data_IF_494559906520
#
_entry.id   IF_494559906520
#
_cell.length_a   1.000
_cell.length_b   1.000
_cell.length_c   1.000
_cell.angle_alpha   90.00
_cell.angle_beta   90.00
_cell.angle_gamma   90.00
#
_symmetry.space_group_name_H-M   'P 1'
#
loop_
_entity.id
_entity.type
_entity.pdbx_description
1 polymer ?
#
# COMPACT_ATOMS: atom_id res chain seq x y z
N UNK A 1 22.67 11.10 27.08
CA UNK A 1 21.36 11.48 27.02
C UNK A 1 20.89 10.16 26.85
N UNK A 2 19.86 9.42 27.21
CA UNK A 2 19.31 8.22 27.15
C UNK A 2 18.34 8.25 26.08
N UNK A 3 18.65 7.47 24.89
CA UNK A 3 18.04 7.08 23.71
C UNK A 3 16.47 6.95 23.98
N UNK A 4 16.06 7.88 23.44
CA UNK A 4 14.32 8.33 23.82
C UNK A 4 13.65 6.34 23.20
N UNK A 5 14.40 5.65 22.39
CA UNK A 5 13.49 4.31 22.19
C UNK A 5 13.90 3.24 22.62
N UNK A 6 14.84 3.30 23.77
CA UNK A 6 15.24 2.43 24.29
C UNK A 6 14.38 1.05 24.91
N UNK A 7 13.13 1.42 25.39
CA UNK A 7 11.96 1.06 25.70
C UNK A 7 11.49 -0.21 25.01
N UNK A 8 11.57 -0.12 23.25
CA UNK A 8 11.82 -0.62 22.11
C UNK A 8 12.68 -1.89 21.82
N UNK A 9 13.37 -1.95 23.18
CA UNK A 9 15.23 -2.68 22.45
C UNK A 9 14.65 -3.89 23.82
N UNK A 10 14.56 -4.78 23.00
CA UNK A 10 14.28 -6.72 24.17
C UNK A 10 15.40 -7.40 24.21
N UNK A 11 16.65 -7.81 24.69
CA UNK A 11 17.35 -8.84 23.89
C UNK A 11 18.31 -8.21 22.94
N UNK A 12 18.71 -6.83 22.42
CA UNK A 12 19.50 -6.14 21.41
C UNK A 12 18.58 -6.42 20.33
N UNK A 13 17.26 -6.49 20.35
CA UNK A 13 16.58 -6.47 18.99
C UNK A 13 15.52 -5.24 19.08
N UNK A 14 14.76 -4.85 18.31
CA UNK A 14 13.72 -4.65 18.09
C UNK A 14 12.81 -5.21 17.87
N UNK A 15 11.54 -5.61 19.14
CA UNK A 15 10.82 -6.76 19.26
C UNK A 15 9.49 -6.59 18.79
N UNK A 16 8.99 -5.31 18.72
CA UNK A 16 8.46 -4.92 17.94
C UNK A 16 7.86 -4.36 17.11
N UNK A 17 9.07 -5.15 15.63
CA UNK A 17 9.51 -5.08 14.53
C UNK A 17 9.63 -6.79 14.17
N UNK A 18 8.15 -7.24 13.93
CA UNK A 18 8.35 -8.62 13.71
C UNK A 18 8.07 -8.78 11.64
N UNK A 19 8.81 -9.80 11.47
CA UNK A 19 9.00 -9.65 10.06
C UNK A 19 9.12 -11.19 9.69
N UNK A 20 8.16 -11.94 8.98
CA UNK A 20 7.87 -13.39 8.58
C UNK A 20 9.30 -13.90 6.90
N UNK A 21 9.65 -14.44 7.28
CA UNK A 21 11.23 -15.13 6.15
C UNK A 21 10.29 -15.76 5.20
N UNK A 22 10.84 -15.81 4.17
CA UNK A 22 10.64 -16.64 3.26
C UNK A 22 11.34 -18.29 3.47
N UNK A 23 10.22 -19.16 3.40
CA UNK A 23 10.92 -20.89 4.19
C UNK A 23 12.37 -21.02 3.85
N UNK A 24 12.67 -21.51 4.79
CA UNK A 24 12.02 -22.05 6.11
C UNK A 24 11.02 -20.64 6.99
N UNK A 25 10.31 -21.00 7.00
CA UNK A 25 9.11 -19.46 7.92
C UNK A 25 9.36 -19.48 8.94
N UNK A 26 10.28 -17.89 9.18
CA UNK A 26 10.44 -17.46 10.86
C UNK A 26 10.29 -16.41 11.07
N UNK A 27 9.67 -16.21 12.02
CA UNK A 27 9.63 -14.57 12.46
C UNK A 27 10.88 -14.34 13.23
N UNK A 28 11.31 -13.14 12.59
CA UNK A 28 12.57 -12.41 13.00
C UNK A 28 11.97 -11.18 13.01
N UNK A 29 13.14 -10.31 13.93
CA UNK A 29 13.14 -8.72 14.51
C UNK A 29 14.69 -8.54 14.25
N UNK A 30 14.61 -6.17 13.80
CA UNK A 30 15.74 -6.55 13.70
C UNK A 30 16.87 -6.38 14.61
N UNK A 31 18.04 -6.49 14.31
CA UNK A 31 19.34 -6.51 15.51
C UNK A 31 19.64 -5.02 15.86
N UNK A 32 19.78 -4.84 17.23
CA UNK A 32 20.24 -3.59 17.86
C UNK A 32 21.90 -3.88 17.87
N UNK A 33 22.75 -3.13 17.97
CA UNK A 33 24.05 -3.33 18.50
C UNK A 33 24.09 -1.49 18.95
N UNK A 34 25.55 -1.87 20.28
CA UNK A 34 25.82 -0.28 20.79
C UNK A 34 27.13 0.25 20.43
N UNK A 35 27.49 1.56 20.36
CA UNK A 35 28.65 2.15 20.16
C UNK A 35 29.32 2.19 21.32
N UNK A 36 30.36 2.79 21.51
CA UNK A 36 30.96 2.91 23.02
C UNK A 36 30.45 3.51 23.96
N UNK A 37 29.45 4.32 23.78
CA UNK A 37 29.06 5.24 24.56
C UNK A 37 27.75 4.60 24.80
N UNK A 38 26.97 3.31 24.59
CA UNK A 38 26.05 3.14 24.59
C UNK A 38 24.38 2.83 23.75
N UNK A 39 24.68 3.89 22.91
CA UNK A 39 23.69 4.33 21.79
C UNK A 39 23.15 3.06 21.18
N UNK A 40 22.26 2.66 20.90
CA UNK A 40 21.50 1.81 20.41
C UNK A 40 21.61 2.13 18.71
N UNK A 41 21.99 1.46 17.75
CA UNK A 41 22.15 1.65 16.49
C UNK A 41 21.68 0.13 15.77
N UNK A 42 20.81 0.59 14.36
CA UNK A 42 20.21 -0.41 13.70
C UNK A 42 21.22 -0.59 12.19
N UNK A 43 21.39 -1.20 11.76
CA UNK A 43 22.18 -1.83 10.03
C UNK A 43 20.94 -1.65 9.38
N UNK A 44 20.83 0.33 8.61
CA UNK A 44 19.01 0.15 7.80
C UNK A 44 20.29 0.83 6.45
N UNK A 45 19.83 0.20 5.16
CA UNK A 45 19.85 1.09 4.14
C UNK A 45 21.88 0.81 4.07
N UNK A 46 22.20 0.14 3.99
CA UNK A 46 24.03 -0.57 4.31
C UNK A 46 24.67 0.61 4.83
N UNK A 47 24.12 1.12 5.81
CA UNK A 47 24.72 1.84 6.95
C UNK A 47 24.52 1.11 8.48
N UNK A 48 25.37 1.66 9.57
CA UNK A 48 24.91 1.42 10.94
C UNK A 48 24.79 2.85 10.79
N UNK A 49 23.39 2.99 11.20
CA UNK A 49 22.82 4.24 11.51
C UNK A 49 21.97 4.66 13.27
N UNK A 50 21.88 5.57 14.04
CA UNK A 50 21.29 5.51 15.42
C UNK A 50 20.18 5.30 15.36
N UNK A 51 19.75 4.68 16.40
CA UNK A 51 18.00 3.94 16.43
C UNK A 51 17.11 5.02 16.09
N UNK A 52 17.32 5.98 16.98
CA UNK A 52 16.53 7.34 16.64
C UNK A 52 16.84 8.31 15.55
N UNK A 53 17.48 8.09 14.91
CA UNK A 53 17.97 8.75 13.37
C UNK A 53 16.61 7.50 12.54
N UNK A 54 16.93 6.45 12.72
CA UNK A 54 15.84 5.57 11.96
C UNK A 54 14.65 5.80 12.50
N UNK A 55 14.15 5.92 13.58
CA UNK A 55 12.86 6.76 13.62
C UNK A 55 12.44 7.97 13.50
N UNK A 56 13.40 9.07 12.97
CA UNK A 56 13.12 10.07 12.62
C UNK A 56 13.11 9.69 10.91
N UNK A 57 13.82 9.05 10.28
CA UNK A 57 13.52 8.98 8.78
C UNK A 57 12.06 8.30 8.40
N UNK A 58 12.07 6.95 9.56
CA UNK A 58 10.79 6.61 8.97
C UNK A 58 9.31 7.33 9.49
N UNK A 59 9.35 8.20 10.96
CA UNK A 59 8.40 8.86 10.79
C UNK A 59 7.88 10.34 9.71
N UNK A 60 9.27 10.67 9.13
CA UNK A 60 9.04 11.28 8.29
C UNK A 60 8.70 10.68 6.91
N UNK A 61 7.99 9.17 6.64
CA UNK A 61 7.45 8.51 5.50
C UNK A 61 8.87 8.14 4.70
N UNK A 62 9.96 7.95 4.85
CA UNK A 62 10.92 7.78 4.17
C UNK A 62 10.89 6.36 3.53
N UNK A 63 10.86 6.77 2.64
CA UNK A 63 10.49 5.18 1.55
C UNK A 63 11.96 4.00 1.14
N UNK A 64 11.64 3.22 0.89
CA UNK A 64 12.60 1.89 0.73
C UNK A 64 13.42 1.73 1.66
N UNK A 65 12.90 2.01 2.69
CA UNK A 65 14.02 1.70 4.00
C UNK A 65 14.02 0.01 4.19
N UNK A 66 14.87 -0.21 4.64
CA UNK A 66 15.06 -2.19 5.11
C UNK A 66 15.95 -1.57 6.50
N UNK A 67 15.79 -3.05 7.37
CA UNK A 67 16.50 -3.22 8.38
C UNK A 67 17.04 -4.41 8.50
N UNK A 68 18.60 -4.91 8.58
CA UNK A 68 19.12 -6.43 8.87
C UNK A 68 18.51 -6.92 10.05
N UNK A 69 18.05 -8.30 9.75
CA UNK A 69 18.11 -8.81 11.11
C UNK A 69 18.51 -10.35 10.98
N UNK A 70 18.68 -11.35 11.57
CA UNK A 70 19.31 -12.64 11.58
C UNK A 70 18.29 -14.09 12.38
N UNK A 71 18.05 -14.83 11.41
CA UNK A 71 17.27 -16.00 11.25
C UNK A 71 17.95 -16.96 12.49
N UNK A 72 17.02 -17.06 13.39
CA UNK A 72 17.61 -17.80 14.74
C UNK A 72 17.98 -19.77 13.95
N UNK A 73 17.28 -20.16 13.06
CA UNK A 73 17.87 -21.71 12.92
C UNK A 73 19.22 -21.56 12.18
N UNK A 74 19.72 -20.84 11.88
CA UNK A 74 20.61 -20.88 10.97
C UNK A 74 21.48 -19.88 11.09
N UNK A 75 21.72 -18.48 11.70
CA UNK A 75 22.46 -17.43 12.14
C UNK A 75 22.84 -16.53 11.11
N UNK A 76 21.52 -16.81 9.52
CA UNK A 76 21.98 -16.07 8.38
C UNK A 76 21.31 -14.93 8.31
N UNK A 77 22.25 -13.97 8.03
CA UNK A 77 21.32 -12.36 8.12
C UNK A 77 20.07 -12.47 6.76
N UNK A 78 19.50 -11.80 7.10
CA UNK A 78 18.04 -11.61 6.46
C UNK A 78 17.74 -10.25 5.97
N UNK A 79 16.99 -9.21 5.36
CA UNK A 79 16.38 -7.94 5.03
C UNK A 79 14.93 -7.97 5.49
N UNK A 80 14.48 -7.40 6.71
CA UNK A 80 13.44 -6.80 6.79
C UNK A 80 12.92 -6.17 5.89
N UNK A 81 12.69 -5.47 5.17
CA UNK A 81 11.89 -4.82 4.03
C UNK A 81 10.58 -4.20 4.28
N UNK A 82 10.65 -2.81 4.21
CA UNK A 82 9.41 -2.41 4.59
C UNK A 82 8.06 -1.80 3.14
N UNK A 83 8.53 -2.29 2.45
CA UNK A 83 8.16 -2.59 1.26
C UNK A 83 7.09 -3.78 1.06
N UNK A 84 7.00 -4.97 1.98
CA UNK A 84 6.52 -6.30 1.96
C UNK A 84 5.56 -6.47 3.24
N UNK A 85 4.61 -5.37 3.36
CA UNK A 85 3.29 -4.88 4.76
C UNK A 85 3.13 -6.47 5.02
N UNK A 86 3.05 -7.37 4.20
CA UNK A 86 2.34 -8.24 4.13
C UNK A 86 2.74 -9.50 4.97
N UNK A 87 4.28 -9.55 5.42
CA UNK A 87 5.12 -10.10 6.02
C UNK A 87 5.56 -9.04 7.99
N UNK A 88 5.28 -7.87 7.67
CA UNK A 88 5.46 -7.41 8.64
C UNK A 88 4.26 -6.95 9.86
N UNK A 89 4.99 -7.18 11.23
CA UNK A 89 3.40 -7.24 12.18
C UNK A 89 4.30 -5.81 13.30
N UNK A 90 4.09 -4.79 13.29
CA UNK A 90 4.09 -3.64 14.10
C UNK A 90 3.54 -4.01 15.80
N UNK A 91 4.43 -3.67 16.81
CA UNK A 91 3.52 -3.56 17.90
C UNK A 91 2.96 -2.71 18.20
N UNK A 92 2.47 -1.91 19.50
CA UNK A 92 1.82 -0.87 19.74
C UNK A 92 2.79 -0.04 19.98
N UNK A 93 3.77 -0.36 20.89
CA UNK A 93 4.82 0.69 21.34
C UNK A 93 5.56 1.31 20.42
N UNK A 94 5.63 0.31 19.03
CA UNK A 94 6.65 0.92 18.14
C UNK A 94 5.87 1.78 17.13
N UNK A 95 4.15 1.22 16.98
CA UNK A 95 3.53 2.81 16.66
C UNK A 95 3.17 3.73 17.52
N UNK A 96 3.25 3.72 18.76
CA UNK A 96 2.76 4.28 19.40
C UNK A 96 4.10 5.54 19.53
N UNK A 97 5.58 5.08 19.32
CA UNK A 97 6.52 5.66 19.53
C UNK A 97 6.83 6.53 17.88
N UNK A 98 6.28 5.73 16.96
CA UNK A 98 6.92 6.39 15.52
C UNK A 98 6.02 7.72 15.73
N UNK A 99 4.31 8.06 15.98
CA UNK A 99 3.52 8.55 15.88
C UNK A 99 3.62 9.52 16.95
N UNK A 100 4.32 9.79 18.33
CA UNK A 100 4.94 10.64 19.04
C UNK A 100 6.27 11.27 18.12
N UNK A 101 7.02 10.37 17.85
CA UNK A 101 8.01 11.15 16.73
C UNK A 101 7.47 11.80 15.68
N UNK A 102 6.72 11.51 15.22
CA UNK A 102 6.29 11.86 13.81
C UNK A 102 5.21 13.37 14.48
N UNK A 103 4.72 13.57 15.77
CA UNK A 103 4.00 14.49 16.41
C UNK A 103 5.35 15.97 16.92
N UNK A 104 6.43 15.39 16.98
CA UNK A 104 7.86 15.88 17.85
C UNK A 104 8.12 16.47 16.42
N UNK A 105 8.21 15.85 15.50
CA UNK A 105 9.10 16.30 14.06
C UNK A 105 8.27 17.66 12.74
N UNK A 106 7.11 17.14 12.95
CA UNK A 106 6.14 17.74 11.37
C UNK A 106 4.89 18.63 12.49
N UNK A 107 5.12 18.26 13.63
CA UNK A 107 3.57 18.78 14.47
C UNK A 107 2.29 17.64 14.79
N UNK A 108 1.65 17.97 15.27
CA UNK A 108 0.30 17.41 15.94
C UNK A 108 -0.36 17.19 14.25
N UNK A 109 -0.71 15.98 13.65
CA UNK A 109 -1.85 15.43 12.35
C UNK A 109 -3.43 16.73 13.63
N UNK A 110 -2.85 17.75 11.88
CA UNK A 110 -4.14 18.72 12.46
C UNK A 110 -5.13 17.98 10.85
N UNK A 111 -6.79 17.90 11.74
CA UNK A 111 -7.51 18.01 10.69
C UNK A 111 -7.89 19.41 9.85
N UNK A 112 -9.19 19.47 9.05
CA UNK A 112 -8.60 20.56 8.23
C UNK A 112 -8.98 21.82 8.93
N UNK A 113 -9.70 21.69 10.09
CA UNK A 113 -10.04 22.89 11.37
C UNK A 113 -8.95 23.19 12.73
N UNK A 114 -7.88 23.09 12.37
CA UNK A 114 -6.56 22.90 13.08
C UNK A 114 -7.09 22.19 14.39
N UNK A 115 -7.78 20.95 14.44
CA UNK A 115 -7.91 20.07 15.29
C UNK A 115 -6.82 19.14 15.87
N UNK A 116 -6.58 18.66 16.69
CA UNK A 116 -5.49 17.89 17.39
C UNK A 116 -6.52 16.21 17.00
N UNK A 117 -5.78 15.16 16.50
CA UNK A 117 -6.49 14.12 16.13
C UNK A 117 -5.87 12.99 17.10
N UNK A 118 -7.14 12.45 18.30
CA UNK A 118 -6.31 11.31 19.11
C UNK A 118 -6.34 9.86 18.43
N UNK A 119 -5.44 9.29 18.54
CA UNK A 119 -5.59 7.55 17.58
C UNK A 119 -6.79 7.09 18.64
N UNK A 120 -7.57 7.11 18.65
CA UNK A 120 -8.85 5.65 18.85
C UNK A 120 -7.99 4.38 19.16
N UNK A 121 -8.05 3.85 20.34
CA UNK A 121 -7.09 2.37 20.03
C UNK A 121 -8.20 0.66 19.57
N UNK A 122 -7.53 0.22 18.46
CA UNK A 122 -8.06 -1.06 18.25
C UNK A 122 -7.24 -2.14 19.16
N UNK A 123 -8.81 -2.55 19.57
CA UNK A 123 -8.93 -3.81 20.37
C UNK A 123 -8.28 -5.02 19.52
N UNK A 124 -7.05 -5.45 19.96
CA UNK A 124 -6.36 -6.53 19.50
C UNK A 124 -6.78 -7.70 20.85
N UNK A 125 -7.49 -8.66 19.41
CA UNK A 125 -7.30 -10.41 20.06
C UNK A 125 -8.13 -10.71 18.52
N UNK A 126 -7.58 -12.11 18.45
CA UNK A 126 -8.02 -13.56 17.66
C UNK A 126 -7.68 -13.09 15.75
N UNK A 127 -6.02 -13.19 15.87
CA UNK A 127 -5.45 -13.97 14.77
C UNK A 127 -4.99 -15.14 15.14
N UNK A 128 -5.71 -16.32 14.50
CA UNK A 128 -5.03 -17.56 14.36
C UNK A 128 -5.67 -18.19 12.92
N UNK A 129 -4.25 -18.52 12.53
CA UNK A 129 -4.04 -19.52 10.98
C UNK A 129 -4.84 -19.33 10.80
N UNK A 130 -4.24 -19.24 8.94
CA UNK A 130 -4.38 -19.96 7.71
C UNK A 130 -2.70 -20.66 6.95
N UNK A 131 -2.54 -21.76 7.08
CA UNK A 131 -1.67 -22.18 6.17
C UNK A 131 -2.82 -22.90 4.67
N UNK A 132 -2.27 -22.76 3.84
CA UNK A 132 -3.48 -23.46 2.80
C UNK A 132 -4.00 -24.97 2.86
N UNK A 133 -5.15 -25.72 3.33
CA UNK A 133 -5.12 -26.99 3.98
C UNK A 133 -6.35 -27.15 4.31
N UNK A 134 -7.16 -26.61 3.54
CA UNK A 134 -8.71 -27.01 4.11
C UNK A 134 -9.28 -25.54 3.82
N UNK A 135 -10.14 -25.93 2.85
CA UNK A 135 -11.36 -24.24 2.60
C UNK A 135 -11.65 -23.68 3.75
N UNK A 136 -11.10 -22.50 4.29
CA UNK A 136 -11.40 -21.85 5.32
C UNK A 136 -12.89 -21.52 5.17
N UNK A 137 -13.95 -21.99 5.99
CA UNK A 137 -15.28 -21.97 5.63
C UNK A 137 -15.57 -20.18 6.05
N UNK A 138 -15.27 -19.36 4.98
CA UNK A 138 -16.07 -17.48 4.88
C UNK A 138 -17.40 -18.21 5.51
N UNK A 139 -17.87 -17.17 6.42
CA UNK A 139 -19.27 -17.04 6.59
C UNK A 139 -19.76 -16.15 5.74
N UNK A 140 -20.89 -16.58 4.86
CA UNK A 140 -22.03 -15.16 4.00
C UNK A 140 -21.67 -13.93 4.84
N UNK A 141 -21.44 -13.67 6.31
CA UNK A 141 -21.58 -12.51 6.58
C UNK A 141 -20.27 -11.79 6.62
N UNK A 142 -19.04 -12.63 6.46
CA UNK A 142 -17.65 -12.29 6.34
C UNK A 142 -17.19 -11.79 4.80
N UNK A 143 -18.21 -13.10 4.07
CA UNK A 143 -17.45 -12.43 2.53
C UNK A 143 -18.27 -11.19 2.55
N UNK A 144 -19.64 -10.69 2.89
CA UNK A 144 -20.34 -9.73 2.52
C UNK A 144 -19.47 -8.39 2.79
N UNK A 145 -19.03 -8.62 4.16
CA UNK A 145 -18.28 -7.35 4.94
C UNK A 145 -17.21 -6.96 4.19
N UNK A 146 -16.51 -8.38 3.22
CA UNK A 146 -15.56 -8.00 2.84
C UNK A 146 -15.28 -7.39 1.27
N UNK A 147 -16.81 -8.37 0.51
CA UNK A 147 -17.36 -7.34 -0.75
C UNK A 147 -17.81 -5.78 -0.33
N UNK A 148 -17.79 -5.61 0.59
CA UNK A 148 -18.23 -3.94 1.04
C UNK A 148 -17.41 -3.94 1.31
N UNK A 149 -15.99 -3.99 2.06
CA UNK A 149 -14.95 -3.25 1.79
C UNK A 149 -14.15 -3.09 0.78
N UNK A 150 -14.29 -4.13 -0.12
CA UNK A 150 -13.67 -3.89 -1.24
C UNK A 150 -13.72 -2.74 -2.14
N UNK A 151 -15.80 -2.79 -2.05
CA UNK A 151 -16.29 -1.69 -3.43
C UNK A 151 -15.98 -0.17 -2.34
N UNK A 152 -15.69 -0.11 -1.39
CA UNK A 152 -15.46 0.78 -0.50
C UNK A 152 -14.26 1.98 -0.77
N UNK A 153 -13.61 0.48 -0.99
CA UNK A 153 -11.91 0.82 -1.58
C UNK A 153 -12.02 1.42 -3.14
N UNK A 154 -12.62 0.60 -4.03
CA UNK A 154 -12.74 1.05 -5.32
C UNK A 154 -13.11 2.80 -5.61
N UNK A 155 -14.48 2.66 -4.89
CA UNK A 155 -14.73 3.97 -4.76
C UNK A 155 -13.99 5.32 -4.67
N UNK A 156 -13.27 4.75 -3.44
CA UNK A 156 -12.13 5.74 -3.15
C UNK A 156 -10.75 5.89 -3.63
N UNK A 157 -10.85 4.74 -4.64
CA UNK A 157 -9.68 4.59 -5.72
C UNK A 157 -10.38 5.85 -6.77
N UNK A 158 -11.36 5.74 -7.48
CA UNK A 158 -11.59 6.45 -8.35
C UNK A 158 -12.09 7.76 -7.95
N UNK A 159 -12.01 8.23 -6.43
CA UNK A 159 -12.88 9.70 -5.96
C UNK A 159 -11.11 10.12 -6.36
N UNK A 160 -9.88 9.39 -5.95
CA UNK A 160 -8.22 9.44 -6.10
C UNK A 160 -7.92 9.57 -7.95
N UNK A 161 -8.23 8.62 -8.61
CA UNK A 161 -8.05 8.81 -9.78
C UNK A 161 -8.95 9.94 -10.75
N UNK A 162 -10.07 10.57 -10.07
CA UNK A 162 -10.75 11.33 -10.58
C UNK A 162 -9.63 12.88 -10.76
N UNK A 163 -9.44 13.32 -9.28
CA UNK A 163 -8.72 14.30 -8.71
C UNK A 163 -7.17 14.17 -9.47
N UNK A 164 -6.69 13.09 -9.61
CA UNK A 164 -5.52 13.02 -10.34
C UNK A 164 -5.72 13.60 -11.87
N UNK A 165 -6.66 13.17 -12.36
CA UNK A 165 -6.73 13.20 -13.81
C UNK A 165 -7.17 14.74 -13.71
N UNK A 166 -7.81 15.46 -12.91
CA UNK A 166 -8.47 16.91 -12.66
C UNK A 166 -7.24 17.75 -12.70
N UNK A 167 -6.04 17.43 -12.02
CA UNK A 167 -4.84 18.46 -11.69
C UNK A 167 -4.14 18.10 -13.36
N UNK A 168 -3.91 16.84 -13.67
CA UNK A 168 -3.48 16.54 -15.19
C UNK A 168 -3.87 17.87 -15.97
N UNK A 169 -5.18 17.83 -15.94
CA UNK A 169 -5.84 18.49 -16.76
C UNK A 169 -5.48 20.05 -16.80
N UNK A 170 -5.87 20.43 -15.61
CA UNK A 170 -5.70 21.88 -15.18
C UNK A 170 -4.33 22.03 -15.74
N UNK A 171 -3.24 21.74 -14.93
CA UNK A 171 -1.88 21.71 -15.49
C UNK A 171 -1.51 21.41 -17.35
N UNK A 172 -2.43 21.20 -17.98
CA UNK A 172 -2.23 21.44 -19.18
C UNK A 172 -3.16 22.35 -19.94
N UNK A 173 -3.75 23.67 -18.73
CA UNK A 173 -4.26 24.48 -19.27
C UNK A 173 -5.78 24.31 -19.58
N UNK A 174 -6.23 23.22 -19.51
CA UNK A 174 -7.88 23.00 -19.22
C UNK A 174 -8.36 23.87 -18.79
N UNK A 175 -9.47 24.88 -19.08
CA UNK A 175 -10.07 25.86 -18.27
C UNK A 175 -10.98 25.12 -17.39
N UNK A 176 -11.90 24.18 -17.74
CA UNK A 176 -12.63 23.47 -16.84
C UNK A 176 -12.76 21.88 -17.09
N UNK A 177 -11.61 21.52 -16.19
CA UNK A 177 -11.47 19.89 -16.08
C UNK A 177 -12.47 19.02 -15.84
N UNK A 178 -13.33 19.14 -14.75
CA UNK A 178 -14.71 18.57 -15.18
C UNK A 178 -15.26 18.34 -15.51
N UNK A 179 -15.57 19.27 -17.10
CA UNK A 179 -16.44 18.56 -18.02
C UNK A 179 -15.85 17.83 -18.78
N UNK A 180 -14.25 17.30 -19.11
CA UNK A 180 -13.17 16.79 -19.79
C UNK A 180 -13.32 15.03 -19.11
N UNK A 181 -13.89 15.23 -17.84
CA UNK A 181 -13.73 14.05 -17.40
C UNK A 181 -14.59 13.50 -17.09
N UNK A 182 -15.01 12.18 -17.02
CA UNK A 182 -16.44 11.36 -17.09
C UNK A 182 -16.05 9.91 -16.63
N UNK A 183 -16.98 10.13 -15.07
CA UNK A 183 -16.84 8.30 -14.68
C UNK A 183 -17.84 7.23 -15.76
N UNK A 184 -17.11 6.67 -16.56
CA UNK A 184 -17.74 5.59 -17.30
C UNK A 184 -18.89 4.50 -16.28
N UNK A 185 -17.96 3.94 -15.27
CA UNK A 185 -18.23 3.13 -14.32
C UNK A 185 -19.83 3.81 -13.29
N UNK A 186 -19.96 4.45 -13.35
CA UNK A 186 -21.26 4.79 -12.93
C UNK A 186 -22.74 4.70 -14.16
N UNK A 187 -22.39 4.66 -15.17
CA UNK A 187 -23.32 4.51 -16.05
C UNK A 187 -23.51 3.32 -17.22
N UNK A 188 -22.15 2.68 -17.21
CA UNK A 188 -21.54 1.72 -17.94
C UNK A 188 -20.65 0.68 -17.63
N UNK A 189 -20.79 0.15 -16.88
CA UNK A 189 -19.96 -1.01 -16.30
C UNK A 189 -18.89 -2.27 -17.08
N UNK A 190 -20.26 -2.32 -18.50
CA UNK A 190 -19.86 -3.06 -19.42
C UNK A 190 -18.56 -2.84 -20.47
N UNK A 191 -18.02 -1.55 -20.27
CA UNK A 191 -17.41 -0.31 -21.01
C UNK A 191 -16.43 -0.86 -20.59
N UNK A 192 -15.17 -1.75 -19.84
CA UNK A 192 -14.45 -2.02 -19.41
C UNK A 192 -13.14 -1.17 -18.94
N UNK A 193 -13.77 -0.38 -18.49
CA UNK A 193 -12.46 0.77 -17.83
C UNK A 193 -13.65 1.51 -16.96
N UNK A 194 -13.08 2.06 -16.16
CA UNK A 194 -13.57 2.88 -15.09
C UNK A 194 -14.12 4.74 -15.42
N UNK A 195 -13.12 5.44 -16.08
CA UNK A 195 -12.95 7.13 -15.99
C UNK A 195 -12.39 7.04 -17.73
N UNK A 196 -13.23 7.85 -18.14
CA UNK A 196 -12.39 8.46 -19.55
C UNK A 196 -11.90 10.14 -19.03
N UNK A 197 -11.43 10.33 -19.60
CA UNK A 197 -11.15 11.85 -20.04
C UNK A 197 -10.45 12.31 -21.69
N UNK A 198 -10.98 13.59 -21.95
CA UNK A 198 -10.71 13.95 -23.50
C UNK A 198 -10.63 15.27 -23.27
N UNK A 199 -8.93 15.73 -23.59
CA UNK A 199 -8.90 16.78 -24.10
C UNK A 199 -7.83 17.45 -25.05
N UNK A 200 -7.73 18.31 -25.83
CA UNK A 200 -6.71 19.03 -26.46
C UNK A 200 -6.25 17.87 -27.54
N UNK A 201 -7.17 16.77 -27.61
CA UNK A 201 -6.96 16.38 -28.82
C UNK A 201 -6.43 14.48 -28.77
N UNK A 202 -6.20 14.83 -27.14
CA UNK A 202 -5.75 13.16 -26.50
C UNK A 202 -6.90 12.70 -25.55
N UNK A 203 -7.22 11.10 -25.67
CA UNK A 203 -8.16 10.79 -24.97
C UNK A 203 -7.87 9.78 -24.33
N UNK A 204 -8.06 8.91 -22.89
CA UNK A 204 -7.59 8.44 -22.00
C UNK A 204 -8.46 7.73 -21.23
N UNK A 205 -8.37 6.23 -21.48
CA UNK A 205 -9.65 5.26 -20.81
C UNK A 205 -8.77 4.54 -19.97
N UNK A 206 -9.41 4.94 -18.91
CA UNK A 206 -8.29 4.87 -17.54
C UNK A 206 -9.17 3.85 -16.60
N UNK A 207 -8.99 2.69 -16.56
CA UNK A 207 -9.15 1.52 -15.49
C UNK A 207 -8.25 2.28 -13.77
N UNK A 208 -9.32 1.91 -13.07
CA UNK A 208 -8.47 2.06 -11.49
C UNK A 208 -8.54 1.03 -10.59
N UNK A 209 -7.18 0.52 -10.34
CA UNK A 209 -6.91 -0.54 -9.08
C UNK A 209 -6.79 0.21 -8.05
N UNK A 210 -7.58 0.28 -6.79
CA UNK A 210 -7.93 0.37 -5.84
C UNK A 210 -6.95 -0.65 -4.71
N UNK A 211 -6.09 -0.35 -3.56
CA UNK A 211 -5.44 -1.04 -2.36
C UNK A 211 -5.61 0.04 -1.78
N UNK A 212 -5.78 -0.38 -0.21
CA UNK A 212 -5.13 0.43 1.07
C UNK A 212 -3.81 -0.07 1.33
N UNK A 213 -2.82 -0.92 0.54
CA UNK A 213 -1.60 -1.07 -0.07
C UNK A 213 -0.93 -0.64 -0.65
N UNK A 214 0.50 -0.77 -1.17
CA UNK A 214 1.07 -0.70 -2.46
C UNK A 214 0.23 -2.33 -3.19
N UNK A 215 -0.12 -2.00 -4.56
CA UNK A 215 -0.59 -2.95 -5.34
C UNK A 215 0.67 -3.55 -5.99
N UNK A 216 1.26 -4.87 -5.61
CA UNK A 216 2.25 -5.67 -6.38
C UNK A 216 1.69 -6.54 -7.75
N UNK A 217 0.65 -6.88 -7.46
CA UNK A 217 -0.40 -7.73 -8.26
C UNK A 217 -1.75 -6.97 -8.05
N UNK A 218 -2.16 -6.89 -9.06
CA UNK A 218 -4.31 -7.06 -9.29
C UNK A 218 -4.77 -7.65 -10.31
N UNK A 219 -5.66 -7.81 -10.10
CA UNK A 219 -6.97 -8.49 -10.77
C UNK A 219 -7.46 -7.53 -12.37
N UNK A 220 -7.29 -8.04 -13.07
CA UNK A 220 -7.95 -7.68 -14.43
C UNK A 220 -8.71 -8.58 -14.97
N UNK A 221 -10.05 -8.01 -15.17
CA UNK A 221 -11.26 -9.07 -16.04
C UNK A 221 -10.76 -9.21 -17.29
N UNK A 222 -11.60 -10.54 -18.04
CA UNK A 222 -11.45 -10.84 -19.17
C UNK A 222 -11.84 -9.10 -20.06
N UNK A 223 -12.78 -8.43 -19.81
CA UNK A 223 -13.63 -7.64 -20.31
C UNK A 223 -12.51 -6.35 -20.74
N UNK A 224 -12.00 -5.90 -19.11
CA UNK A 224 -11.14 -5.01 -19.01
C UNK A 224 -9.65 -5.52 -20.25
N UNK A 225 -9.47 -6.54 -20.04
CA UNK A 225 -8.65 -6.65 -20.67
C UNK A 225 -8.25 -6.44 -22.04
N UNK A 226 -9.30 -7.01 -22.86
CA UNK A 226 -9.56 -6.92 -23.88
C UNK A 226 -9.73 -5.60 -24.68
N UNK A 227 -10.80 -4.92 -23.91
CA UNK A 227 -10.77 -3.38 -24.00
C UNK A 227 -9.71 -2.68 -24.08
N UNK A 228 -8.57 -2.24 -23.19
CA UNK A 228 -7.94 -2.02 -22.33
C UNK A 228 -6.74 -2.51 -23.94
N UNK A 229 -6.31 -3.88 -24.59
CA UNK A 229 -5.74 -4.15 -25.71
C UNK A 229 -6.22 -3.84 -26.81
N UNK A 230 -7.68 -3.45 -27.31
CA UNK A 230 -7.88 -2.38 -28.40
C UNK A 230 -7.90 -0.95 -28.62
N UNK A 231 -7.67 -0.56 -27.15
CA UNK A 231 -7.41 0.73 -26.98
C UNK A 231 -6.07 1.06 -27.21
N UNK A 232 -5.11 0.55 -26.54
CA UNK A 232 -3.49 0.36 -26.78
C UNK A 232 -3.15 1.99 -26.38
N UNK A 233 -2.85 2.53 -27.02
CA UNK A 233 -1.75 4.21 -26.38
C UNK A 233 -2.98 4.84 -25.65
N UNK A 234 -4.35 4.76 -26.18
CA UNK A 234 -5.10 5.34 -25.15
C UNK A 234 -5.80 4.88 -23.84
N UNK A 235 -4.94 3.50 -23.83
CA UNK A 235 -5.75 2.88 -22.62
C UNK A 235 -4.38 2.84 -21.26
N UNK A 236 -5.68 3.30 -20.29
CA UNK A 236 -4.58 3.67 -18.61
C UNK A 236 -4.84 2.97 -18.07
N UNK A 237 -4.13 2.39 -16.62
CA UNK A 237 -3.99 1.87 -15.59
C UNK A 237 -3.70 2.52 -14.51
N UNK A 238 -4.43 3.28 -13.68
CA UNK A 238 -4.46 4.19 -12.54
C UNK A 238 -4.11 2.77 -11.14
N UNK A 239 -2.74 2.58 -10.62
CA UNK A 239 -3.11 2.31 -9.12
C UNK A 239 -3.15 2.92 -7.89
N UNK A 240 -4.00 2.63 -7.61
CA UNK A 240 -4.24 3.74 -6.10
C UNK A 240 -3.86 3.29 -4.83
N UNK A 241 -3.74 4.08 -4.15
CA UNK A 241 -3.28 3.58 -2.61
C UNK A 241 -4.13 4.66 -2.23
N UNK A 242 -5.10 3.66 -1.25
CA UNK A 242 -6.51 4.18 -0.67
C UNK A 242 -6.00 4.82 1.11
N UNK A 243 -6.49 5.46 1.63
CA UNK A 243 -6.45 5.64 3.13
C UNK A 243 -8.07 6.03 2.99
N UNK A 244 -8.61 4.82 4.18
CA UNK A 244 -10.01 5.14 4.15
C UNK A 244 -9.62 5.78 5.50
N UNK A 245 -9.20 5.77 6.48
CA UNK A 245 -9.59 6.96 7.59
C UNK A 245 -9.19 8.51 6.96
N UNK A 246 -8.59 8.87 6.17
CA UNK A 246 -7.85 9.95 5.44
C UNK A 246 -8.57 9.38 3.79
N UNK A 247 -9.28 9.48 3.28
CA UNK A 247 -9.87 9.31 1.64
C UNK A 247 -9.22 10.55 0.61
N UNK A 248 -8.98 11.88 1.43
CA UNK A 248 -8.27 12.58 0.47
C UNK A 248 -6.71 12.69 0.29
N UNK A 249 -6.36 11.97 1.47
CA UNK A 249 -4.44 11.57 0.89
C UNK A 249 -4.52 10.21 0.09
N UNK A 250 -5.62 9.55 -0.40
CA UNK A 250 -6.02 8.78 -1.40
C UNK A 250 -4.74 9.37 -2.76
N UNK A 251 -3.93 8.31 -3.60
CA UNK A 251 -3.44 8.74 -4.36
C UNK A 251 -3.10 8.13 -5.42
N UNK A 252 -3.00 8.34 -6.71
CA UNK A 252 -2.37 7.25 -7.99
C UNK A 252 -0.82 7.43 -7.43
N UNK A 253 -0.68 6.36 -7.26
CA UNK A 253 0.88 6.13 -6.80
C UNK A 253 1.77 5.41 -8.00
N UNK A 254 1.10 4.82 -9.48
CA UNK A 254 1.59 4.86 -10.42
C UNK A 254 0.58 4.83 -11.69
N UNK A 255 1.05 5.34 -12.98
CA UNK A 255 0.33 5.25 -14.12
C UNK A 255 0.87 4.20 -15.17
N UNK A 256 -0.20 3.49 -15.57
CA UNK A 256 0.39 2.69 -16.83
C UNK A 256 -0.41 2.72 -17.76
N UNK A 257 0.42 3.71 -18.82
CA UNK A 257 0.05 3.58 -20.31
C UNK A 257 0.75 2.52 -20.89
N UNK A 258 -0.50 2.41 -21.99
CA UNK A 258 -0.31 1.14 -22.72
C UNK A 258 -0.14 -0.29 -21.97
N UNK A 259 -1.14 -0.48 -20.97
CA UNK A 259 -0.90 -1.36 -20.20
C UNK A 259 -0.40 -3.32 -20.67
N UNK A 260 -1.38 -3.10 -21.81
CA UNK A 260 -1.13 -4.65 -22.73
C UNK A 260 0.07 -4.76 -23.36
N UNK A 261 0.99 -3.37 -23.84
CA UNK A 261 1.92 -3.71 -24.18
C UNK A 261 3.23 -4.45 -23.86
N UNK A 262 3.92 -5.40 -24.43
CA UNK A 262 5.01 -6.23 -23.32
C UNK A 262 5.85 -5.58 -22.66
N UNK A 263 6.45 -4.15 -23.62
CA UNK A 263 7.18 -3.54 -23.06
C UNK A 263 6.92 -2.96 -21.25
N UNK A 264 5.64 -2.72 -21.02
CA UNK A 264 4.92 -2.10 -19.72
C UNK A 264 5.73 -3.09 -18.47
N UNK A 265 5.71 -4.46 -19.00
CA UNK A 265 6.37 -5.18 -18.05
C UNK A 265 5.17 -5.90 -17.23
N UNK A 266 4.20 -5.53 -17.52
CA UNK A 266 2.84 -6.67 -16.74
C UNK A 266 3.24 -8.11 -17.27
N UNK A 267 2.56 -8.68 -16.24
CA UNK A 267 2.85 -10.08 -16.17
C UNK A 267 1.24 -10.84 -15.92
N UNK A 268 0.74 -11.26 -17.28
CA UNK A 268 -0.75 -11.49 -16.80
C UNK A 268 -0.75 -13.03 -16.51
N UNK A 269 -0.91 -13.72 -15.19
CA UNK A 269 -1.57 -15.12 -14.63
C UNK A 269 -2.68 -15.16 -14.93
N UNK A 270 -3.08 -16.61 -15.57
CA UNK A 270 -4.73 -16.60 -15.73
C UNK A 270 -5.20 -17.26 -14.00
N UNK A 271 -6.29 -16.79 -13.51
CA UNK A 271 -6.72 -17.17 -12.12
C UNK A 271 -7.87 -17.55 -12.23
N UNK A 272 -8.65 -17.34 -13.66
CA UNK A 272 -9.97 -17.96 -13.56
C UNK A 272 -9.87 -18.46 -14.71
N UNK A 273 -10.80 -19.36 -15.31
CA UNK A 273 -11.23 -20.26 -16.09
C UNK A 273 -12.97 -19.70 -17.02
N UNK A 274 -13.41 -19.19 -18.10
CA UNK A 274 -14.50 -19.52 -18.81
C UNK A 274 -14.75 -20.64 -18.81
N UNK A 275 -16.12 -21.52 -18.37
CA UNK A 275 -16.78 -22.96 -19.41
C UNK A 275 -17.60 -22.09 -20.04
N UNK A 276 -18.03 -22.65 -21.45
CA UNK A 276 -18.87 -22.29 -22.37
C UNK A 276 -19.33 -23.97 -22.16
N UNK A 277 -20.68 -24.05 -22.62
CA UNK A 277 -21.14 -25.47 -23.11
C UNK A 277 -20.89 -25.31 -24.57
N UNK A 278 -20.82 -26.26 -24.96
CA UNK A 278 -20.65 -26.78 -26.43
C UNK A 278 -22.12 -26.32 -27.17
N UNK A 279 -22.34 -25.97 -28.22
CA UNK A 279 -23.95 -25.74 -28.86
C UNK A 279 -23.42 -27.03 -29.39
#
# INVERSE_FOLDING_TARGET
MTDRFRDLIENDRLVDILYKTDPPTETVSPRVTYDNAGVPHVYCMKETIPLSVFMERHARGEQGMWLAAYRPSNGRQTTITFAKQDRLTFGKRFIDAVAAERTRLLGPAQDFDGHPTTPDSVDSEKRADIRVGAAKKISLEELERKLALQREIGRLGEDAAYRYEYVRLDSLGCPNPAEHIERVSETDVGAGYDMRSTFAGETRYIEVKASTTRLDSFYISENERDTLTELGQEAFIYLCCVDRDTPKNSVVVREIADPMNPATGIQLEAVAYRAKLGE
#
